data_IF_161397440524
#
_entry.id   IF_161397440524
#
_cell.length_a   1.000
_cell.length_b   1.000
_cell.length_c   1.000
_cell.angle_alpha   90.00
_cell.angle_beta   90.00
_cell.angle_gamma   90.00
#
_symmetry.space_group_name_H-M   'P 1'
#
loop_
_entity.id
_entity.type
_entity.pdbx_description
1 polymer ?
#
# COMPACT_ATOMS: atom_id res chain seq x y z
N UNK A 1 -18.67 9.86 -16.91
CA UNK A 1 -17.48 9.13 -18.32
C UNK A 1 -16.25 9.67 -17.74
N UNK A 2 -15.50 8.02 -16.50
CA UNK A 2 -13.88 8.55 -16.57
C UNK A 2 -13.34 7.43 -16.60
N UNK A 3 -13.06 7.00 -17.67
CA UNK A 3 -11.70 5.98 -17.51
C UNK A 3 -10.40 6.25 -16.86
N UNK A 4 -10.47 5.53 -15.73
CA UNK A 4 -8.61 5.88 -15.14
C UNK A 4 -7.85 6.30 -15.95
N UNK A 5 -7.16 7.33 -15.77
CA UNK A 5 -5.69 7.66 -16.90
C UNK A 5 -5.16 6.42 -16.66
N UNK A 6 -4.12 6.22 -17.64
CA UNK A 6 -3.39 5.67 -17.65
C UNK A 6 -1.64 5.68 -16.98
N UNK A 7 -2.18 6.80 -16.60
CA UNK A 7 -0.65 6.77 -15.30
C UNK A 7 -1.05 6.60 -14.06
N UNK A 8 -2.28 6.54 -13.97
CA UNK A 8 -2.62 5.98 -12.72
C UNK A 8 -2.30 4.55 -12.53
N UNK A 9 -2.84 3.99 -13.33
CA UNK A 9 -2.67 2.01 -13.58
C UNK A 9 -0.80 2.38 -13.49
N UNK A 10 -0.53 2.84 -14.00
CA UNK A 10 0.70 2.72 -14.01
C UNK A 10 1.85 3.07 -12.62
N UNK A 11 1.44 4.11 -12.03
CA UNK A 11 1.86 4.45 -10.95
C UNK A 11 1.50 3.35 -9.48
N UNK A 12 0.31 2.77 -9.71
CA UNK A 12 -0.19 1.75 -8.60
C UNK A 12 0.66 0.55 -8.97
N UNK A 13 0.91 0.19 -10.19
CA UNK A 13 2.10 -1.24 -10.66
C UNK A 13 3.75 -0.83 -9.97
N UNK A 14 4.12 0.54 -10.23
CA UNK A 14 5.60 1.11 -9.74
C UNK A 14 5.12 0.94 -7.90
N UNK A 15 4.11 1.64 -7.37
CA UNK A 15 3.93 1.14 -6.28
C UNK A 15 4.38 -0.27 -5.43
N UNK A 16 3.43 -1.03 -6.25
CA UNK A 16 3.17 -2.32 -5.95
C UNK A 16 4.81 -2.72 -6.19
N UNK A 17 5.34 -2.39 -7.38
CA UNK A 17 6.96 -3.32 -7.44
C UNK A 17 7.83 -2.74 -6.31
N UNK A 18 7.54 -1.35 -5.93
CA UNK A 18 8.09 -1.20 -4.49
C UNK A 18 8.72 -1.62 -3.29
N UNK A 19 7.14 -1.92 -3.37
CA UNK A 19 6.68 -2.67 -2.40
C UNK A 19 7.27 -4.37 -2.00
N UNK A 20 6.89 -4.97 -3.47
CA UNK A 20 7.99 -6.04 -3.74
C UNK A 20 9.37 -6.32 -3.49
N UNK A 21 9.83 -5.00 -3.87
CA UNK A 21 11.45 -4.70 -3.79
C UNK A 21 11.98 -4.91 -1.97
N UNK A 22 11.05 -4.10 -1.27
CA UNK A 22 10.84 -3.63 0.26
C UNK A 22 10.51 -5.21 0.60
N UNK A 23 9.90 -5.77 0.24
CA UNK A 23 9.59 -7.47 0.86
C UNK A 23 10.56 -8.36 0.57
N UNK A 24 11.32 -8.14 -0.32
CA UNK A 24 12.85 -9.04 -0.32
C UNK A 24 14.04 -8.39 -0.05
N UNK A 25 13.89 -7.24 -0.11
CA UNK A 25 15.30 -6.43 0.93
C UNK A 25 15.09 -6.82 2.42
N UNK A 26 13.93 -7.10 3.12
CA UNK A 26 13.71 -6.93 4.16
C UNK A 26 14.03 -8.64 4.76
N UNK A 27 13.44 -9.23 3.90
CA UNK A 27 13.70 -10.75 4.10
C UNK A 27 15.30 -11.37 3.96
N UNK A 28 15.90 -10.81 3.23
CA UNK A 28 17.86 -10.96 2.70
C UNK A 28 18.40 -10.63 3.87
N UNK A 29 18.02 -9.23 4.20
CA UNK A 29 18.35 -8.54 5.58
C UNK A 29 18.18 -9.43 6.76
N UNK A 30 17.22 -10.26 7.29
CA UNK A 30 16.01 -10.93 8.53
C UNK A 30 17.16 -12.68 8.13
N UNK A 31 17.74 -12.54 6.50
CA UNK A 31 18.32 -13.96 6.67
C UNK A 31 19.98 -13.83 6.61
N UNK A 32 20.09 -12.86 6.52
CA UNK A 32 21.68 -12.44 6.28
C UNK A 32 22.08 -11.54 7.49
N UNK A 33 21.57 -11.32 8.35
CA UNK A 33 21.58 -10.91 9.97
C UNK A 33 21.75 -12.19 10.90
N UNK A 34 20.85 -13.39 10.88
CA UNK A 34 20.46 -14.81 11.31
C UNK A 34 21.55 -15.49 10.87
N UNK A 35 22.28 -15.51 9.65
CA UNK A 35 23.45 -16.26 9.11
C UNK A 35 24.71 -15.31 9.44
N UNK A 36 24.98 -14.03 9.88
CA UNK A 36 26.06 -13.40 10.37
C UNK A 36 26.62 -13.25 11.63
N UNK A 37 25.04 -13.40 12.49
CA UNK A 37 25.04 -13.36 14.05
C UNK A 37 24.34 -13.82 14.79
N UNK A 38 23.61 -14.95 14.32
CA UNK A 38 22.87 -15.93 15.29
C UNK A 38 21.80 -15.64 15.78
N UNK A 39 21.48 -16.27 16.69
CA UNK A 39 20.41 -15.97 17.92
C UNK A 39 20.98 -15.24 19.27
N UNK A 40 21.21 -13.80 19.04
CA UNK A 40 21.38 -12.94 20.08
C UNK A 40 20.84 -12.15 20.77
N UNK A 41 20.61 -11.82 22.18
CA UNK A 41 19.28 -10.89 21.70
C UNK A 41 18.81 -9.41 21.11
N UNK A 42 19.98 -9.00 20.55
CA UNK A 42 20.05 -7.81 20.33
C UNK A 42 19.90 -7.96 19.04
N UNK A 43 19.82 -9.25 18.09
CA UNK A 43 19.70 -9.49 16.72
C UNK A 43 18.01 -9.79 16.83
N UNK A 44 17.42 -10.45 18.17
CA UNK A 44 15.85 -10.64 17.98
C UNK A 44 14.94 -9.41 17.68
N UNK A 45 15.17 -8.49 18.39
CA UNK A 45 15.09 -6.94 18.17
C UNK A 45 14.98 -6.68 16.48
N UNK A 46 16.18 -6.84 15.79
CA UNK A 46 16.05 -6.35 14.78
C UNK A 46 15.38 -7.05 13.78
N UNK A 47 15.22 -8.43 13.54
CA UNK A 47 14.93 -9.55 13.02
C UNK A 47 13.26 -9.37 13.12
N UNK A 48 12.59 -9.00 14.40
CA UNK A 48 11.64 -8.53 14.45
C UNK A 48 10.51 -6.93 14.15
N UNK A 49 11.78 -6.22 14.17
CA UNK A 49 11.42 -4.68 13.15
C UNK A 49 11.52 -5.22 11.60
N UNK A 50 12.31 -5.98 11.00
CA UNK A 50 12.13 -6.35 9.73
C UNK A 50 11.14 -7.20 9.03
N UNK A 51 10.37 -8.25 10.24
CA UNK A 51 9.42 -9.22 10.16
C UNK A 51 8.27 -8.02 9.70
N UNK A 52 8.08 -7.10 10.93
CA UNK A 52 6.75 -5.59 11.13
C UNK A 52 7.09 -5.18 10.01
N UNK A 53 8.11 -4.37 9.19
CA UNK A 53 7.98 -4.12 7.65
C UNK A 53 7.38 -5.00 6.54
N UNK A 54 8.01 -5.98 7.08
CA UNK A 54 7.54 -7.42 5.90
C UNK A 54 6.11 -6.92 6.04
N UNK A 55 5.55 -7.10 7.07
CA UNK A 55 4.01 -7.35 7.10
C UNK A 55 3.11 -6.15 6.47
N UNK A 56 3.68 -4.98 7.12
CA UNK A 56 3.07 -3.94 6.67
C UNK A 56 3.26 -3.73 5.16
N UNK A 57 4.33 -4.32 4.82
CA UNK A 57 4.12 -4.28 2.98
C UNK A 57 3.25 -4.86 2.25
N UNK A 58 3.61 -6.31 2.95
CA UNK A 58 2.93 -7.23 2.64
C UNK A 58 1.34 -7.13 2.34
N UNK A 59 0.86 -6.41 3.39
CA UNK A 59 -0.58 -6.14 3.85
C UNK A 59 -0.91 -4.98 3.21
N UNK A 60 -0.46 -3.93 2.58
CA UNK A 60 0.07 -2.79 1.67
C UNK A 60 -0.03 -3.35 0.39
N UNK A 61 0.92 -4.42 0.19
CA UNK A 61 0.59 -4.70 -1.31
C UNK A 61 -0.67 -5.49 -1.51
N UNK A 62 -1.19 -6.30 -0.59
CA UNK A 62 -2.22 -7.03 -0.85
C UNK A 62 -3.39 -6.44 -1.11
N UNK A 63 -3.64 -4.97 -0.64
CA UNK A 63 -4.83 -3.95 -0.19
C UNK A 63 -4.71 -3.72 -2.00
N UNK A 64 -3.66 -3.20 -2.36
CA UNK A 64 -3.08 -2.36 -3.68
C UNK A 64 -3.94 -3.50 -5.01
N UNK A 65 -3.28 -4.62 -4.78
CA UNK A 65 -3.76 -5.87 -5.75
C UNK A 65 -5.28 -6.04 -5.85
N UNK A 66 -5.99 -5.69 -4.48
CA UNK A 66 -7.56 -6.29 -4.57
C UNK A 66 -8.28 -4.83 -5.59
N UNK A 67 -7.56 -3.73 -5.18
CA UNK A 67 -8.50 -2.27 -5.42
C UNK A 67 -7.85 -2.52 -7.08
N UNK A 68 -6.88 -3.08 -7.76
CA UNK A 68 -6.59 -2.98 -8.82
C UNK A 68 -7.66 -4.07 -9.68
N UNK A 69 -7.49 -4.76 -8.95
CA UNK A 69 -9.05 -6.25 -9.55
C UNK A 69 -9.80 -5.35 -9.75
N UNK A 70 -10.53 -5.17 -8.71
CA UNK A 70 -11.55 -4.50 -8.37
C UNK A 70 -11.73 -3.29 -9.34
N UNK A 71 -10.90 -2.60 -9.67
CA UNK A 71 -10.95 -1.29 -10.83
C UNK A 71 -11.24 -1.97 -12.19
N UNK A 72 -10.24 -3.19 -12.16
CA UNK A 72 -10.60 -4.01 -13.72
C UNK A 72 -11.35 -4.81 -13.87
N UNK A 73 -12.08 -5.36 -12.85
CA UNK A 73 -13.52 -6.15 -12.74
C UNK A 73 -14.78 -5.27 -13.26
N UNK A 74 -14.74 -3.36 -12.49
CA UNK A 74 -15.64 -2.84 -12.63
C UNK A 74 -15.25 -1.98 -13.71
N UNK A 75 -14.65 -2.39 -14.77
CA UNK A 75 -14.35 -1.68 -16.04
C UNK A 75 -14.59 -2.90 -17.13
N UNK A 76 -15.79 -3.26 -17.21
CA UNK A 76 -16.83 -1.96 -17.84
C UNK A 76 -18.28 -2.01 -17.49
N UNK A 77 -18.22 -1.58 -16.40
CA UNK A 77 -19.78 -1.06 -15.51
C UNK A 77 -19.12 -0.36 -14.55
N UNK A 78 -19.08 1.09 -14.83
CA UNK A 78 -19.02 2.42 -13.71
C UNK A 78 -19.74 1.72 -12.45
N UNK A 79 -19.21 1.44 -11.27
CA UNK A 79 -19.00 1.50 -10.00
C UNK A 79 -17.73 1.38 -9.82
N UNK A 80 -16.59 2.00 -9.83
CA UNK A 80 -16.13 2.65 -8.72
C UNK A 80 -16.73 3.23 -7.66
N UNK A 81 -17.00 2.63 -5.96
CA UNK A 81 -17.40 2.80 -5.34
C UNK A 81 -16.31 4.12 -4.33
N UNK A 82 -17.33 5.20 -4.19
CA UNK A 82 -16.65 6.61 -3.66
C UNK A 82 -15.82 6.25 -2.50
N UNK A 83 -15.70 5.05 -1.84
CA UNK A 83 -15.27 4.41 -0.99
C UNK A 83 -13.73 3.90 -1.49
N UNK A 84 -13.58 3.42 -2.73
CA UNK A 84 -12.46 3.28 -3.75
C UNK A 84 -11.35 4.47 -4.11
N UNK A 85 -12.44 5.41 -4.13
CA UNK A 85 -11.63 6.68 -4.69
C UNK A 85 -11.44 7.55 -3.36
N UNK A 86 -11.96 7.26 -1.99
CA UNK A 86 -11.04 8.24 -0.72
C UNK A 86 -10.01 7.56 -0.48
N UNK A 87 -9.81 5.92 -0.63
CA UNK A 87 -8.40 5.25 -0.60
C UNK A 87 -7.97 5.68 -1.11
N UNK A 88 -7.57 5.88 -2.19
CA UNK A 88 -6.70 6.73 -3.41
C UNK A 88 -6.31 8.17 -3.17
N UNK A 89 -7.54 8.80 -2.62
CA UNK A 89 -7.04 10.12 -2.12
C UNK A 89 -6.49 10.62 -0.73
N UNK A 90 -6.38 9.71 -0.03
CA UNK A 90 -5.74 9.86 1.52
C UNK A 90 -4.93 9.09 1.03
N UNK A 91 -4.35 7.99 0.51
CA UNK A 91 -3.14 7.71 0.10
C UNK A 91 -2.44 8.81 -0.65
N UNK A 92 -2.73 9.35 -1.85
CA UNK A 92 -2.27 10.62 -2.18
C UNK A 92 -2.04 11.71 -1.54
N UNK A 93 -2.15 11.83 -0.10
CA UNK A 93 -2.45 13.28 0.75
C UNK A 93 -1.20 12.71 2.04
N UNK A 94 -1.34 11.51 2.31
CA UNK A 94 -0.06 10.79 2.83
C UNK A 94 1.44 10.84 2.54
N UNK A 95 1.24 10.12 0.94
CA UNK A 95 2.42 10.69 0.46
C UNK A 95 2.97 12.11 -0.09
N UNK A 96 2.09 13.10 0.09
CA UNK A 96 2.02 14.53 -0.22
C UNK A 96 2.43 15.33 1.18
N UNK A 97 2.90 14.64 2.24
CA UNK A 97 2.86 15.30 3.68
C UNK A 97 1.99 16.12 3.93
N UNK A 98 0.76 16.53 3.27
CA UNK A 98 0.11 18.03 4.08
C UNK A 98 -1.24 17.32 4.75
N UNK A 99 -1.46 17.81 5.77
CA UNK A 99 -2.66 17.76 6.74
C UNK A 99 -3.75 17.84 5.87
N UNK A 100 -4.92 17.08 6.55
CA UNK A 100 -6.08 16.96 6.48
C UNK A 100 -7.10 18.10 5.96
N UNK A 101 -7.89 18.58 5.10
CA UNK A 101 -9.08 19.59 5.09
C UNK A 101 -10.00 19.60 6.13
N UNK A 102 -10.99 19.96 6.04
CA UNK A 102 -12.05 19.82 6.81
C UNK A 102 -13.23 19.19 6.09
N UNK A 103 -13.42 17.54 6.68
CA UNK A 103 -14.59 17.47 6.89
C UNK A 103 -16.21 18.25 6.14
N UNK A 104 -16.24 17.56 4.51
CA UNK A 104 -16.63 18.02 3.57
C UNK A 104 -17.66 16.57 3.40
N UNK A 105 -18.09 16.16 4.23
CA UNK A 105 -19.55 14.88 4.73
C UNK A 105 -20.76 15.36 5.94
N UNK A 106 -20.68 16.65 5.99
CA UNK A 106 -21.98 17.07 6.43
C UNK A 106 -22.68 17.84 6.04
N UNK A 107 -23.69 17.21 5.05
CA UNK A 107 -25.06 18.09 4.49
C UNK A 107 -25.29 17.13 3.45
N UNK A 108 -25.64 15.90 3.55
CA UNK A 108 -27.00 14.88 2.46
C UNK A 108 -27.55 13.82 3.66
N UNK A 109 -28.26 14.40 4.50
CA UNK A 109 -29.91 14.08 4.96
C UNK A 109 -30.65 15.26 4.33
N UNK A 110 -31.57 14.27 2.97
CA UNK A 110 -32.86 13.99 2.73
C UNK A 110 -33.45 12.86 2.37
#
# INVERSE_FOLDING_TARGET
>A
MAEIPKGTILEILDLMRRLTELINTSAYLELSAFNKYGEIGQIAYVLEQLQNVKEKAVSTYTRLSTVLLRISETQPSLTATMSDIAILFEFRTAVAGGYPPPLVLRNFRS
#
